data_IF_806421473725
#
_entry.id   IF_806421473725
#
_cell.length_a   1.000
_cell.length_b   1.000
_cell.length_c   1.000
_cell.angle_alpha   90.00
_cell.angle_beta   90.00
_cell.angle_gamma   90.00
#
_symmetry.space_group_name_H-M   'P 1'
#
loop_
_entity.id
_entity.type
_entity.pdbx_description
1 polymer ?
#
# COMPACT_ATOMS: atom_id res chain seq x y z
N UNK A 1 3.95 -14.23 3.62
CA UNK A 1 2.04 -13.68 3.11
C UNK A 1 2.40 -13.47 1.36
N UNK A 2 1.23 -14.69 0.88
CA UNK A 2 1.23 -14.30 -0.79
C UNK A 2 -0.07 -13.49 -1.39
N UNK A 3 -0.13 -13.30 -2.41
CA UNK A 3 -0.78 -12.05 -3.06
C UNK A 3 -2.73 -12.57 -2.39
N UNK A 4 -2.73 -13.58 -2.76
CA UNK A 4 -3.53 -13.60 -1.89
C UNK A 4 -4.51 -13.68 -0.87
N UNK A 5 -3.66 -14.05 -0.08
CA UNK A 5 -3.88 -13.60 1.59
C UNK A 5 -4.03 -11.79 1.78
N UNK A 6 -2.97 -11.25 0.77
CA UNK A 6 -3.39 -9.78 1.55
C UNK A 6 -4.49 -9.48 0.48
N UNK A 7 -4.78 -9.93 -0.42
CA UNK A 7 -6.06 -9.73 -0.87
C UNK A 7 -7.45 -10.00 -0.01
N UNK A 8 -7.12 -10.92 0.67
CA UNK A 8 -8.46 -11.17 1.72
C UNK A 8 -8.37 -10.37 3.14
N UNK A 9 -7.39 -9.71 3.25
CA UNK A 9 -6.88 -8.80 4.12
C UNK A 9 -8.16 -7.74 4.52
N UNK A 10 -8.20 -7.73 5.47
CA UNK A 10 -9.35 -6.24 5.97
C UNK A 10 -8.43 -4.61 5.54
N UNK A 11 -9.17 -3.71 5.20
CA UNK A 11 -8.70 -2.68 5.09
C UNK A 11 -7.80 -2.33 6.16
N UNK A 12 -8.50 -2.58 7.73
CA UNK A 12 -7.99 -2.04 8.67
C UNK A 12 -6.72 -2.76 8.92
N UNK A 13 -6.62 -4.36 8.44
CA UNK A 13 -5.37 -5.15 9.30
C UNK A 13 -3.86 -4.33 8.45
N UNK A 14 -4.75 -4.13 7.17
CA UNK A 14 -3.29 -3.65 6.57
C UNK A 14 -2.96 -2.29 6.89
N UNK A 15 -3.89 -1.72 7.29
CA UNK A 15 -3.54 -0.13 7.80
C UNK A 15 -2.55 -0.20 9.06
N UNK A 16 -2.86 -1.37 9.55
CA UNK A 16 -2.12 -1.14 10.94
C UNK A 16 -0.58 -1.73 10.42
N UNK A 17 -0.82 -2.95 9.76
CA UNK A 17 0.70 -3.52 9.67
C UNK A 17 1.06 -2.12 8.65
N UNK A 18 1.33 -1.34 7.70
CA UNK A 18 1.78 -0.50 7.20
C UNK A 18 2.18 0.38 8.23
N UNK A 19 1.05 1.15 8.96
CA UNK A 19 1.64 2.12 10.24
C UNK A 19 2.85 1.69 10.80
N UNK A 20 2.79 0.20 11.12
CA UNK A 20 3.90 -0.73 11.94
C UNK A 20 5.43 -0.66 11.06
N UNK A 21 5.31 -0.63 9.87
CA UNK A 21 6.50 -0.71 8.80
C UNK A 21 6.54 0.71 8.77
N UNK A 22 6.30 1.53 8.66
CA UNK A 22 6.31 3.18 8.32
C UNK A 22 6.76 3.78 9.78
N UNK A 23 6.93 2.78 10.93
CA UNK A 23 7.30 3.23 12.16
C UNK A 23 6.69 4.57 12.39
N UNK A 24 5.17 4.51 12.21
CA UNK A 24 3.90 5.22 12.45
C UNK A 24 3.70 5.37 13.89
N UNK A 25 4.13 6.52 15.01
CA UNK A 25 3.98 6.68 16.34
C UNK A 25 2.74 7.25 16.54
N UNK A 26 1.42 6.72 16.94
CA UNK A 26 0.28 7.54 17.15
C UNK A 26 0.41 8.79 18.13
N UNK A 27 -0.21 10.02 17.66
CA UNK A 27 -0.40 11.26 18.78
C UNK A 27 -0.58 10.90 19.93
N UNK A 28 -0.86 10.01 20.53
CA UNK A 28 -2.00 10.30 22.15
C UNK A 28 -1.95 8.69 22.76
N UNK A 29 -0.90 9.01 23.72
CA UNK A 29 -1.16 8.08 25.13
C UNK A 29 -1.53 8.49 25.91
N UNK A 30 -3.38 8.93 25.32
CA UNK A 30 -4.57 8.82 26.24
C UNK A 30 -5.04 7.73 26.53
N UNK A 31 -5.25 6.98 27.54
CA UNK A 31 -5.91 5.93 27.94
C UNK A 31 -7.15 5.44 27.63
N UNK A 32 -7.73 6.87 27.30
CA UNK A 32 -8.99 6.49 26.03
C UNK A 32 -9.14 6.26 25.08
N UNK A 33 -7.69 5.92 24.17
CA UNK A 33 -7.21 5.57 22.72
C UNK A 33 -8.02 4.29 22.43
N UNK A 34 -8.65 3.39 23.96
CA UNK A 34 -8.93 1.88 23.43
C UNK A 34 -10.20 1.65 22.85
N UNK A 35 -10.98 2.61 22.81
CA UNK A 35 -12.27 2.23 22.08
C UNK A 35 -12.46 2.71 20.69
N UNK A 36 -11.70 2.67 19.82
CA UNK A 36 -11.75 2.85 18.11
C UNK A 36 -10.41 2.11 17.59
N UNK A 37 -10.37 0.32 17.73
CA UNK A 37 -9.55 -0.28 16.88
C UNK A 37 -9.50 0.75 15.22
N UNK A 38 -10.09 1.19 15.07
CA UNK A 38 -10.74 1.94 13.54
C UNK A 38 -9.92 3.18 13.95
N UNK A 39 -9.24 3.94 14.45
CA UNK A 39 -9.12 5.06 14.67
C UNK A 39 -7.99 5.63 14.76
N UNK A 40 -6.80 5.25 15.35
CA UNK A 40 -5.32 5.15 16.08
C UNK A 40 -4.75 5.18 14.54
N UNK A 41 -4.78 4.54 13.42
CA UNK A 41 -3.93 4.21 12.38
C UNK A 41 -4.33 5.44 11.47
N UNK A 42 -3.60 6.07 10.34
CA UNK A 42 -4.29 6.75 8.69
C UNK A 42 -4.95 5.96 8.10
N UNK A 43 -5.72 6.09 7.14
CA UNK A 43 -7.06 5.04 6.40
C UNK A 43 -6.01 5.42 5.13
N UNK A 44 -5.57 4.45 5.15
CA UNK A 44 -4.20 4.74 3.84
C UNK A 44 -5.29 3.56 2.59
N UNK A 45 -5.88 2.69 2.87
CA UNK A 45 -7.14 1.90 2.40
C UNK A 45 -7.92 2.65 1.20
N UNK A 46 -8.30 3.68 1.84
CA UNK A 46 -9.36 4.56 1.89
C UNK A 46 -9.15 6.05 1.43
N UNK A 47 -8.39 6.02 2.33
CA UNK A 47 -7.96 7.76 1.96
C UNK A 47 -7.42 8.20 1.09
N UNK A 48 -7.23 9.17 -0.24
CA UNK A 48 -6.28 9.34 -1.30
C UNK A 48 -5.37 9.60 -0.77
N UNK A 49 -5.00 10.94 -0.07
CA UNK A 49 -3.99 11.19 0.84
C UNK A 49 -2.63 10.87 1.22
N UNK A 50 -3.67 9.69 2.39
CA UNK A 50 -2.75 8.87 3.23
C UNK A 50 -2.08 7.67 2.24
N UNK A 51 -3.39 7.40 1.28
CA UNK A 51 -2.41 6.41 0.52
C UNK A 51 -1.29 6.80 -0.57
N UNK A 52 -1.13 8.12 -0.65
CA UNK A 52 -0.13 8.39 -1.82
C UNK A 52 0.85 9.09 -0.72
N UNK A 53 0.95 8.97 0.87
CA UNK A 53 2.14 8.99 1.65
C UNK A 53 2.45 8.06 1.51
N UNK A 54 2.03 6.42 1.82
CA UNK A 54 2.36 5.26 1.41
C UNK A 54 3.24 5.20 -0.06
N UNK A 55 2.56 5.09 -1.04
CA UNK A 55 3.10 5.36 -2.23
C UNK A 55 4.25 6.06 -2.63
N UNK A 56 4.54 7.02 -1.65
CA UNK A 56 6.07 8.25 -2.32
C UNK A 56 6.95 7.47 -1.21
N UNK A 57 6.75 7.05 0.16
CA UNK A 57 7.40 5.89 1.07
C UNK A 57 8.22 5.08 0.21
N UNK A 58 7.12 4.15 -0.16
CA UNK A 58 7.07 2.44 -0.87
C UNK A 58 8.51 3.20 -2.21
N UNK A 59 8.06 4.43 -3.26
CA UNK A 59 8.83 4.87 -4.50
C UNK A 59 10.49 5.16 -4.04
N UNK A 60 10.44 5.79 -2.51
CA UNK A 60 11.63 6.35 -2.04
C UNK A 60 12.99 4.86 -1.65
N UNK A 61 12.10 3.95 -1.34
CA UNK A 61 12.43 2.69 -0.96
C UNK A 61 13.02 2.50 -2.18
N UNK A 62 11.90 1.23 -3.19
CA UNK A 62 12.30 0.73 -4.36
C UNK A 62 11.38 0.78 -5.12
N UNK A 63 11.79 2.00 -5.92
CA UNK A 63 10.70 2.55 -7.12
C UNK A 63 10.43 1.84 -8.47
N UNK A 64 11.35 0.83 -8.83
CA UNK A 64 11.31 -0.53 -9.49
C UNK A 64 10.37 -1.46 -9.09
N UNK A 65 10.75 -2.07 -8.07
CA UNK A 65 10.17 -2.88 -7.67
C UNK A 65 7.87 -2.50 -7.16
N UNK A 66 8.11 -0.92 -6.45
CA UNK A 66 7.06 -0.77 -6.10
C UNK A 66 5.88 -0.61 -7.71
N UNK A 67 6.69 -0.26 -8.92
CA UNK A 67 5.84 0.08 -10.02
C UNK A 67 5.34 -1.36 -10.84
N UNK A 68 6.30 -2.55 -10.42
CA UNK A 68 6.22 -4.03 -10.62
C UNK A 68 4.92 -4.42 -9.56
N UNK A 69 5.04 -3.68 -8.90
CA UNK A 69 4.09 -4.57 -7.48
C UNK A 69 2.45 -3.92 -8.08
N UNK A 70 2.51 -2.28 -8.42
CA UNK A 70 1.58 -1.83 -8.52
C UNK A 70 0.42 -2.53 -10.09
N UNK A 71 1.52 -2.89 -10.80
CA UNK A 71 0.74 -3.57 -11.82
C UNK A 71 0.55 -4.80 -11.25
N UNK A 72 0.96 -5.50 -10.71
CA UNK A 72 0.31 -6.86 -10.59
C UNK A 72 -0.70 -6.53 -9.80
N UNK A 73 -0.69 -6.02 -8.56
CA UNK A 73 -1.81 -5.24 -8.08
C UNK A 73 -3.33 -4.94 -8.68
N UNK A 74 -2.83 -4.17 -9.69
CA UNK A 74 -3.80 -3.75 -10.36
C UNK A 74 -4.61 -4.79 -11.58
N UNK A 75 -3.41 -5.33 -12.24
CA UNK A 75 -3.73 -6.18 -13.28
C UNK A 75 -4.22 -7.65 -12.79
N UNK A 76 -3.50 -8.41 -11.68
CA UNK A 76 -4.16 -9.48 -11.49
C UNK A 76 -3.03 -10.64 -11.63
N UNK A 77 -1.98 -10.01 -12.34
CA UNK A 77 -0.57 -10.81 -13.03
C UNK A 77 0.61 -10.05 -12.77
N UNK A 78 2.07 -10.75 -12.83
CA UNK A 78 2.90 -9.80 -13.05
C UNK A 78 3.48 -9.50 -14.36
N UNK A 79 3.90 -8.57 -14.20
CA UNK A 79 4.42 -7.84 -15.84
C UNK A 79 5.62 -8.24 -16.18
N UNK A 80 5.46 -8.98 -17.63
CA UNK A 80 6.44 -9.51 -18.46
C UNK A 80 7.97 -8.54 -18.09
N UNK A 81 8.86 -8.72 -17.91
CA UNK A 81 10.10 -7.69 -18.10
C UNK A 81 10.44 -7.34 -19.54
N UNK A 82 10.35 -8.04 -20.35
CA UNK A 82 10.62 -7.96 -21.76
C UNK A 82 10.07 -7.20 -22.61
N UNK A 83 8.68 -6.68 -21.88
CA UNK A 83 7.29 -5.94 -22.90
C UNK A 83 8.11 -4.59 -21.85
N UNK A 84 8.31 -3.53 -22.93
CA UNK A 84 8.18 -2.14 -22.06
C UNK A 84 7.13 -1.57 -21.64
N UNK A 85 7.12 -0.26 -21.17
CA UNK A 85 5.88 0.44 -20.78
C UNK A 85 4.83 1.44 -21.57
N UNK A 86 3.61 1.01 -21.82
CA UNK A 86 3.02 1.64 -23.03
C UNK A 86 2.42 2.59 -22.30
N UNK A 87 1.59 3.72 -22.91
CA UNK A 87 0.78 4.86 -22.16
C UNK A 87 -0.25 4.04 -21.83
N UNK A 88 -1.14 2.96 -22.41
CA UNK A 88 -2.34 2.28 -21.46
C UNK A 88 -1.54 1.51 -20.19
N UNK A 89 -0.65 0.88 -19.78
CA UNK A 89 -0.53 0.57 -18.97
C UNK A 89 -0.32 1.83 -17.87
N UNK A 90 1.03 3.09 -17.93
CA UNK A 90 0.94 3.94 -17.34
C UNK A 90 -0.59 4.91 -16.78
N UNK A 91 -1.39 5.16 -18.05
CA UNK A 91 -2.69 5.38 -17.83
C UNK A 91 -3.67 4.71 -16.69
N UNK A 92 -3.65 3.58 -16.29
CA UNK A 92 -3.71 2.60 -15.38
C UNK A 92 -3.36 2.51 -14.43
N UNK A 93 -2.29 2.25 -14.07
CA UNK A 93 -1.25 2.56 -12.97
C UNK A 93 -1.50 3.91 -11.95
N UNK A 94 -1.65 5.11 -12.57
CA UNK A 94 -2.41 6.40 -12.35
C UNK A 94 -3.51 6.35 -11.73
N UNK A 95 -4.62 5.54 -12.27
CA UNK A 95 -5.70 5.49 -11.87
C UNK A 95 -5.99 4.47 -10.36
N UNK A 96 -4.74 3.80 -9.74
CA UNK A 96 -4.54 2.83 -9.14
C UNK A 96 -5.72 3.08 -7.69
N UNK A 97 -6.64 2.97 -7.41
CA UNK A 97 -7.44 3.16 -5.98
C UNK A 97 -5.99 3.24 -5.09
N UNK A 98 -6.70 4.13 -3.83
CA UNK A 98 -5.93 3.84 -2.75
C UNK A 98 -5.81 2.25 -1.88
N UNK A 99 -6.40 1.31 -2.02
CA UNK A 99 -6.24 0.15 -1.29
C UNK A 99 -4.93 -0.35 -2.25
N UNK A 100 -5.10 -0.31 -3.63
CA UNK A 100 -4.53 -0.89 -4.78
C UNK A 100 -2.59 -0.11 -4.55
N UNK A 101 -2.62 0.95 -4.06
CA UNK A 101 -1.19 1.71 -3.86
C UNK A 101 -0.97 0.81 -2.95
N UNK A 102 -1.70 0.97 -1.33
CA UNK A 102 -1.04 -0.14 -0.57
C UNK A 102 -1.00 -0.98 -0.48
N UNK A 103 -1.44 -1.87 -1.20
CA UNK A 103 -0.46 -3.22 -1.53
C UNK A 103 0.45 -3.50 -2.01
N UNK A 104 0.49 -2.56 -3.46
CA UNK A 104 1.86 -2.54 -3.70
C UNK A 104 3.10 -2.05 -2.81
N UNK A 105 2.53 -0.87 -1.94
CA UNK A 105 3.74 -0.38 -1.12
C UNK A 105 4.20 -1.45 0.01
N UNK A 106 2.94 -2.31 0.55
CA UNK A 106 2.89 -3.54 1.42
C UNK A 106 4.36 -4.35 1.00
N UNK A 107 4.00 -4.78 -0.17
CA UNK A 107 4.51 -6.02 -0.83
C UNK A 107 6.16 -5.38 -1.00
N UNK A 108 5.83 -4.49 -1.36
CA UNK A 108 7.90 -3.28 -1.43
C UNK A 108 8.14 -3.42 -0.30
N UNK A 109 7.72 -2.77 0.98
CA UNK A 109 7.98 -2.57 2.23
C UNK A 109 8.16 -3.75 2.77
N UNK A 110 7.99 -4.95 3.11
CA UNK A 110 8.06 -5.86 3.79
C UNK A 110 8.94 -6.44 3.65
N UNK A 111 10.31 -6.39 2.56
CA UNK A 111 11.37 -6.86 2.29
C UNK A 111 12.40 -6.85 2.94
N UNK A 112 12.33 -5.39 3.75
CA UNK A 112 13.46 -4.57 4.48
C UNK A 112 12.93 -5.13 6.65
#
# INVERSE_FOLDING_TARGET
>A
MTFEELKRMSHSDLDMILSQLLNYIPLSNSYDAYHDRWGIYPKYCINVEDSLYVQNHALNVDRNLYVNNLYSVCYGFEKDKELPWDILNVAHLIQATPRQRVEAAYLTLKKE
#
